data_IF_537175594056
#
_entry.id   IF_537175594056
#
_cell.length_a   1.000
_cell.length_b   1.000
_cell.length_c   1.000
_cell.angle_alpha   90.00
_cell.angle_beta   90.00
_cell.angle_gamma   90.00
#
_symmetry.space_group_name_H-M   'P 1'
#
loop_
_entity.id
_entity.type
_entity.pdbx_description
1 polymer ?
#
# COMPACT_ATOMS: atom_id res chain seq x y z
N UNK A 1 26.26 34.11 16.69
CA UNK A 1 25.03 33.93 16.61
C UNK A 1 25.16 33.51 15.25
N UNK A 2 24.29 32.14 14.89
CA UNK A 2 24.76 31.68 13.47
C UNK A 2 23.68 32.13 12.48
N UNK A 3 23.63 32.74 11.48
CA UNK A 3 22.99 32.96 10.70
C UNK A 3 21.98 31.83 10.43
N UNK A 4 20.50 32.74 10.03
CA UNK A 4 19.01 31.68 10.16
C UNK A 4 19.87 30.66 8.49
N UNK A 5 19.48 29.66 8.75
CA UNK A 5 19.22 28.87 7.19
C UNK A 5 18.61 29.32 5.89
N UNK A 6 19.17 29.38 5.14
CA UNK A 6 18.78 30.20 4.08
C UNK A 6 17.38 29.08 3.33
N UNK A 7 16.26 30.06 3.06
CA UNK A 7 15.22 29.57 3.00
C UNK A 7 14.88 28.27 1.75
N UNK A 8 14.24 27.15 2.01
CA UNK A 8 14.14 26.15 0.85
C UNK A 8 14.08 26.76 -0.23
N UNK A 9 14.41 25.96 -1.56
CA UNK A 9 14.45 26.55 -3.43
C UNK A 9 13.01 26.51 -3.77
N UNK A 10 12.87 27.25 -4.47
CA UNK A 10 11.56 26.64 -4.77
C UNK A 10 11.43 26.08 -5.70
N UNK A 11 9.95 25.33 -5.34
CA UNK A 11 9.26 23.59 -6.13
C UNK A 11 8.83 23.77 -7.37
N UNK A 12 9.48 23.71 -8.53
CA UNK A 12 9.34 23.62 -9.94
C UNK A 12 7.81 23.11 -10.41
N UNK A 13 7.72 21.66 -9.03
CA UNK A 13 6.99 21.00 -9.60
C UNK A 13 5.23 21.52 -9.21
N UNK A 14 4.26 21.58 -10.18
CA UNK A 14 2.78 21.33 -9.85
C UNK A 14 2.31 20.25 -8.68
N UNK A 15 1.32 20.43 -7.88
CA UNK A 15 0.55 19.77 -6.99
C UNK A 15 0.31 18.30 -7.39
N UNK A 16 0.33 16.96 -7.13
CA UNK A 16 -0.17 15.72 -7.66
C UNK A 16 -1.91 16.34 -7.91
N UNK A 17 -2.31 15.48 -8.78
CA UNK A 17 -3.51 15.51 -9.81
C UNK A 17 -4.79 14.49 -8.59
N UNK A 18 -5.43 15.12 -7.78
CA UNK A 18 -6.56 14.19 -7.44
C UNK A 18 -7.00 12.54 -7.86
N UNK A 19 -6.33 11.45 -6.85
CA UNK A 19 -6.63 9.71 -7.65
C UNK A 19 -8.13 9.85 -8.02
N UNK A 20 -8.18 8.75 -8.54
CA UNK A 20 -9.82 8.58 -8.75
C UNK A 20 -10.02 6.94 -8.37
N UNK A 21 -10.87 6.50 -8.50
CA UNK A 21 -11.52 5.38 -8.96
C UNK A 21 -11.42 4.53 -10.29
N UNK A 22 -9.91 3.74 -10.21
CA UNK A 22 -9.60 3.26 -11.26
C UNK A 22 -8.90 1.77 -11.03
N UNK A 23 -9.10 0.87 -12.49
CA UNK A 23 -8.52 -0.55 -11.72
C UNK A 23 -7.86 -0.22 -13.04
N UNK A 24 -6.71 -0.78 -12.09
CA UNK A 24 -4.85 -1.45 -12.61
C UNK A 24 -4.72 -2.80 -12.71
N UNK A 25 -4.71 -3.18 -14.13
CA UNK A 25 -4.37 -4.55 -14.44
C UNK A 25 -2.97 -4.77 -14.55
N UNK A 26 -2.20 -6.00 -13.76
CA UNK A 26 -0.79 -6.21 -13.83
C UNK A 26 -0.62 -7.63 -14.51
N UNK A 27 0.57 -8.50 -14.41
CA UNK A 27 0.41 -10.04 -14.71
C UNK A 27 -0.24 -10.68 -14.14
N UNK A 28 0.30 -10.07 -12.49
CA UNK A 28 -0.34 -11.63 -11.09
C UNK A 28 -1.64 -10.84 -10.63
N UNK A 29 -1.81 -9.38 -10.28
CA UNK A 29 -2.91 -8.94 -9.69
C UNK A 29 -3.98 -7.87 -10.81
N UNK A 30 -4.96 -7.83 -9.95
CA UNK A 30 -6.12 -6.98 -10.35
C UNK A 30 -6.09 -5.59 -9.14
N UNK A 31 -6.05 -4.86 -9.76
CA UNK A 31 -6.39 -3.62 -8.32
C UNK A 31 -7.85 -2.99 -8.70
N UNK A 32 -8.70 -3.07 -8.06
CA UNK A 32 -10.17 -2.63 -8.44
C UNK A 32 -10.30 -1.92 -7.48
N UNK A 33 -11.41 -0.88 -7.62
CA UNK A 33 -12.57 0.03 -6.38
C UNK A 33 -13.03 -1.05 -6.04
N UNK A 34 -13.37 -0.58 -4.75
CA UNK A 34 -13.82 -1.85 -3.76
C UNK A 34 -15.24 -1.93 -3.99
N UNK A 35 -16.12 -3.06 -4.71
CA UNK A 35 -17.29 -3.41 -4.96
C UNK A 35 -17.47 -4.71 -3.32
N UNK A 36 -18.70 -3.43 -3.00
CA UNK A 36 -19.28 -5.12 -1.46
C UNK A 36 -20.13 -5.71 -2.05
N UNK A 37 -20.68 -5.65 -3.21
CA UNK A 37 -21.46 -7.05 -3.70
C UNK A 37 -20.89 -7.91 -4.31
N UNK A 38 -19.39 -8.10 -5.25
CA UNK A 38 -18.66 -8.86 -5.56
C UNK A 38 -17.77 -8.88 -4.44
N UNK A 39 -16.70 -8.55 -3.90
CA UNK A 39 -15.85 -8.50 -2.79
C UNK A 39 -16.03 -9.25 -1.90
N UNK A 40 -17.08 -8.77 -1.39
CA UNK A 40 -17.68 -8.47 0.28
C UNK A 40 -17.55 -10.49 0.60
N UNK A 41 -18.00 -11.38 0.38
CA UNK A 41 -18.02 -12.68 0.55
C UNK A 41 -16.39 -13.18 0.18
N UNK A 42 -15.66 -12.55 -0.79
CA UNK A 42 -14.58 -13.08 -1.24
C UNK A 42 -13.58 -12.86 -0.36
N UNK A 43 -13.96 -11.34 0.13
CA UNK A 43 -12.68 -10.57 1.42
C UNK A 43 -12.91 -11.17 2.66
N UNK A 44 -14.20 -11.68 2.97
CA UNK A 44 -14.52 -12.47 4.22
C UNK A 44 -13.47 -13.76 3.95
N UNK A 45 -13.84 -14.44 3.25
CA UNK A 45 -13.03 -15.92 3.10
C UNK A 45 -11.39 -15.57 3.59
N UNK A 46 -11.11 -14.28 2.71
CA UNK A 46 -9.55 -14.50 2.69
C UNK A 46 -8.90 -13.60 4.02
N UNK A 47 -9.95 -13.49 4.62
CA UNK A 47 -9.55 -12.72 6.18
C UNK A 47 -9.85 -13.45 7.15
N UNK A 48 -9.70 -14.94 6.87
CA UNK A 48 -10.54 -15.48 8.56
C UNK A 48 -9.08 -15.70 9.42
N UNK A 49 -7.66 -15.16 9.22
CA UNK A 49 -7.08 -15.43 9.94
C UNK A 49 -6.90 -13.99 11.23
N UNK A 50 -7.41 -14.44 12.35
CA UNK A 50 -7.56 -13.30 13.46
C UNK A 50 -6.10 -12.23 13.24
N UNK A 51 -5.22 -12.54 12.89
CA UNK A 51 -3.69 -12.01 13.43
C UNK A 51 -3.82 -10.40 11.95
N UNK A 52 -4.80 -10.73 11.26
CA UNK A 52 -4.71 -9.76 9.75
C UNK A 52 -5.55 -8.67 10.71
N UNK A 53 -5.97 -8.39 11.63
CA UNK A 53 -7.11 -7.72 12.55
C UNK A 53 -6.34 -6.82 13.59
N UNK A 54 -4.84 -7.30 14.12
CA UNK A 54 -4.60 -6.95 15.28
C UNK A 54 -4.31 -5.52 15.16
N UNK A 55 -3.60 -5.66 14.18
CA UNK A 55 -3.27 -3.81 13.92
C UNK A 55 -4.04 -2.78 13.11
N UNK A 56 -5.10 -3.21 12.78
CA UNK A 56 -6.45 -2.43 12.21
C UNK A 56 -6.75 -1.98 12.80
N UNK A 57 -7.41 -0.52 12.60
CA UNK A 57 -8.29 0.32 14.08
C UNK A 57 -10.09 -0.47 13.35
N UNK A 58 -10.06 -1.56 12.82
CA UNK A 58 -11.27 -2.28 12.32
C UNK A 58 -11.21 -4.14 12.27
N UNK A 59 -12.35 -4.86 12.49
CA UNK A 59 -12.47 -5.80 12.48
C UNK A 59 -11.57 -6.71 13.87
N UNK A 60 -11.94 -8.39 13.96
CA UNK A 60 -12.68 -8.99 13.14
C UNK A 60 -13.91 -8.70 12.82
N UNK A 61 -14.75 -9.10 12.25
CA UNK A 61 -15.78 -8.95 11.49
C UNK A 61 -16.94 -10.60 12.00
N UNK A 62 -17.94 -10.12 13.20
CA UNK A 62 -18.56 -11.51 13.01
C UNK A 62 -18.99 -12.63 11.81
N UNK A 63 -19.29 -11.89 10.78
CA UNK A 63 -19.44 -12.86 9.76
C UNK A 63 -19.40 -11.60 8.61
N UNK A 64 -20.00 -12.54 7.42
CA UNK A 64 -20.01 -11.70 5.92
C UNK A 64 -20.79 -10.38 5.95
N UNK A 65 -21.84 -10.84 6.03
CA UNK A 65 -23.34 -9.61 6.25
C UNK A 65 -22.41 -8.65 6.98
N UNK A 66 -21.46 -8.57 8.32
CA UNK A 66 -20.86 -8.29 9.04
C UNK A 66 -20.23 -6.78 8.45
N UNK A 67 -19.19 -7.66 7.53
CA UNK A 67 -17.88 -7.23 7.05
C UNK A 67 -18.85 -6.54 5.56
N UNK A 68 -19.75 -7.15 4.89
CA UNK A 68 -20.22 -6.20 3.88
C UNK A 68 -20.84 -4.68 3.90
N UNK A 69 -21.72 -4.90 5.13
CA UNK A 69 -22.02 -3.35 5.82
C UNK A 69 -20.73 -2.52 5.65
N UNK A 70 -19.96 -2.83 6.05
CA UNK A 70 -18.83 -1.94 6.65
C UNK A 70 -18.06 -1.71 5.51
N UNK A 71 -17.88 -2.64 3.78
CA UNK A 71 -17.31 -2.58 3.00
C UNK A 71 -18.16 -0.90 2.16
N UNK A 72 -19.57 -1.25 2.36
CA UNK A 72 -20.20 -0.66 1.95
C UNK A 72 -19.98 0.79 2.49
N UNK A 73 -20.57 0.98 2.98
CA UNK A 73 -19.33 2.66 3.83
C UNK A 73 -17.79 2.87 2.83
N UNK A 74 -17.07 1.97 2.94
CA UNK A 74 -15.60 2.39 2.46
C UNK A 74 -15.58 2.46 0.76
N UNK A 75 -16.97 1.74 0.35
CA UNK A 75 -16.85 1.93 -1.07
C UNK A 75 -17.12 3.02 -1.90
N UNK A 76 -17.65 4.36 -0.76
CA UNK A 76 -18.39 5.61 -0.79
C UNK A 76 -17.48 6.47 -0.73
N UNK A 77 -16.18 6.13 0.36
CA UNK A 77 -15.43 7.10 0.90
C UNK A 77 -14.96 8.19 -0.48
N UNK A 78 -14.60 9.19 0.15
CA UNK A 78 -13.75 9.79 -0.84
C UNK A 78 -12.29 10.03 -0.25
N UNK A 79 -11.70 9.74 0.86
CA UNK A 79 -10.87 9.92 1.75
C UNK A 79 -10.93 9.03 2.85
N UNK A 80 -10.35 7.69 3.17
CA UNK A 80 -9.86 6.72 2.10
C UNK A 80 -10.26 6.50 0.50
N UNK A 81 -9.69 6.38 -0.21
CA UNK A 81 -10.14 5.65 -1.84
C UNK A 81 -9.71 3.92 -1.62
N UNK A 82 -10.75 2.78 -1.55
CA UNK A 82 -10.69 1.85 -1.13
C UNK A 82 -10.80 0.60 -2.37
N UNK A 83 -9.70 0.01 -2.36
CA UNK A 83 -9.46 -1.17 -3.58
C UNK A 83 -9.43 -2.40 -2.74
N UNK A 84 -10.12 -3.27 -3.69
CA UNK A 84 -9.54 -4.76 -3.62
C UNK A 84 -8.54 -5.45 -4.29
N UNK A 85 -7.88 -6.43 -3.75
CA UNK A 85 -6.99 -6.79 -4.64
C UNK A 85 -7.24 -8.08 -4.99
N UNK A 86 -7.19 -8.49 -6.36
CA UNK A 86 -7.63 -9.93 -6.95
C UNK A 86 -6.38 -10.33 -7.30
N UNK A 87 -6.34 -11.80 -7.08
CA UNK A 87 -5.12 -12.87 -7.76
C UNK A 87 -5.94 -12.75 -8.96
N UNK A 88 -5.03 -12.75 -10.08
CA UNK A 88 -5.25 -12.86 -11.59
C UNK A 88 -4.84 -14.41 -11.87
N UNK A 89 -4.76 -15.09 -10.81
CA UNK A 89 -4.70 -16.52 -10.92
C UNK A 89 -5.99 -17.15 -10.94
N UNK A 90 -7.30 -16.72 -10.31
CA UNK A 90 -8.25 -17.69 -10.06
C UNK A 90 -9.14 -16.01 -9.73
N UNK A 91 -8.86 -15.12 -10.27
CA UNK A 91 -9.86 -13.41 -10.11
C UNK A 91 -10.62 -13.64 -8.92
N UNK A 92 -10.26 -14.05 -7.82
CA UNK A 92 -10.37 -14.44 -6.55
C UNK A 92 -10.01 -12.85 -5.16
N UNK A 93 -10.71 -12.02 -4.88
CA UNK A 93 -10.60 -10.99 -4.01
C UNK A 93 -9.96 -11.34 -2.85
N UNK A 94 -8.63 -11.27 -2.49
CA UNK A 94 -7.64 -11.67 -1.58
C UNK A 94 -7.45 -10.54 -0.68
N UNK A 95 -7.26 -9.33 -0.85
CA UNK A 95 -6.78 -8.78 0.25
C UNK A 95 -7.46 -6.90 -0.42
N UNK A 96 -7.25 -5.91 0.51
CA UNK A 96 -7.86 -4.69 0.35
C UNK A 96 -6.26 -3.77 0.70
N UNK A 97 -6.77 -2.87 0.18
CA UNK A 97 -5.92 -1.40 0.68
C UNK A 97 -6.53 0.11 0.01
N UNK A 98 -5.84 1.33 0.29
CA UNK A 98 -6.90 2.42 0.29
C UNK A 98 -5.57 3.07 -0.04
N UNK A 99 -5.83 4.20 -0.98
CA UNK A 99 -5.18 5.73 -0.84
C UNK A 99 -5.90 6.45 0.21
N UNK A 100 -5.15 7.09 1.45
CA UNK A 100 -5.57 8.06 1.81
C UNK A 100 -4.33 9.00 2.70
N UNK A 101 -5.59 9.99 3.03
CA UNK A 101 -4.96 11.29 3.65
C UNK A 101 -4.22 11.87 2.24
N UNK A 102 -5.04 12.42 1.49
CA UNK A 102 -5.24 13.15 0.01
C UNK A 102 -4.38 14.53 0.22
N UNK A 103 -2.85 14.88 -0.20
CA UNK A 103 -2.89 15.87 0.03
C UNK A 103 -2.34 16.83 -1.57
N UNK A 104 -3.09 16.96 -2.50
CA UNK A 104 -2.58 17.50 -3.80
C UNK A 104 -1.68 18.12 -4.06
N UNK A 105 -2.29 19.47 -2.94
CA UNK A 105 -1.35 20.78 -3.15
C UNK A 105 0.14 20.23 -2.58
N UNK A 106 -0.01 19.52 -1.76
CA UNK A 106 1.52 19.40 -1.59
C UNK A 106 2.28 17.74 -2.13
N UNK A 107 1.47 17.29 -2.29
CA UNK A 107 2.05 15.99 -3.78
C UNK A 107 2.21 15.14 -3.01
N UNK A 108 1.45 15.02 -1.81
CA UNK A 108 1.35 13.99 -0.72
C UNK A 108 0.55 12.99 -0.39
N UNK A 109 0.28 11.44 -0.60
CA UNK A 109 -0.73 10.44 -0.37
C UNK A 109 0.10 9.71 0.52
N UNK A 110 -0.72 8.73 1.45
CA UNK A 110 -0.68 7.54 1.99
C UNK A 110 -1.19 6.23 1.54
N UNK A 111 -0.60 5.30 1.56
CA UNK A 111 -1.06 4.07 1.25
C UNK A 111 -1.19 3.28 2.27
N UNK A 112 -2.54 2.91 2.61
CA UNK A 112 -2.62 2.06 3.74
C UNK A 112 -3.69 1.42 3.96
N UNK A 113 -4.50 1.11 5.08
CA UNK A 113 -5.69 -0.29 4.99
C UNK A 113 -5.24 -1.34 4.80
N UNK A 114 -3.96 -2.01 4.38
CA UNK A 114 -3.72 -2.88 3.87
C UNK A 114 -3.35 -4.53 4.40
N UNK A 115 -4.34 -5.23 3.84
CA UNK A 115 -4.05 -6.41 4.45
C UNK A 115 -4.45 -7.73 3.56
N UNK A 116 -4.01 -8.53 3.79
CA UNK A 116 -3.75 -9.69 2.60
C UNK A 116 -4.12 -10.96 3.30
N UNK A 117 -5.04 -11.47 2.74
CA UNK A 117 -5.46 -12.71 3.11
C UNK A 117 -4.29 -14.33 2.76
N UNK A 118 -4.18 -15.11 3.46
CA UNK A 118 -2.58 -15.98 3.68
C UNK A 118 -2.81 -16.32 2.32
N UNK A 119 -3.44 -16.52 1.69
CA UNK A 119 -3.23 -17.40 0.09
C UNK A 119 -2.68 -16.10 -1.07
N UNK A 120 -2.74 -14.74 -0.24
CA UNK A 120 -2.28 -13.49 -0.88
C UNK A 120 -0.93 -13.44 -0.39
N UNK A 121 -0.46 -13.52 0.70
CA UNK A 121 0.79 -13.01 1.49
C UNK A 121 2.12 -13.82 0.86
N UNK A 122 3.12 -12.81 0.51
CA UNK A 122 4.66 -13.46 0.19
C UNK A 122 4.48 -14.05 -1.33
N UNK A 123 3.42 -13.46 -2.16
CA UNK A 123 3.47 -13.91 -3.64
C UNK A 123 3.91 -12.98 -4.58
N UNK A 124 3.58 -13.25 -5.80
CA UNK A 124 3.97 -11.57 -6.56
C UNK A 124 2.96 -11.04 -7.11
N UNK A 125 1.50 -11.45 -6.77
CA UNK A 125 0.16 -10.51 -6.91
C UNK A 125 0.48 -9.47 -5.87
N UNK A 126 0.44 -10.10 -4.19
CA UNK A 126 0.33 -8.80 -3.69
C UNK A 126 1.65 -8.04 -3.78
N UNK A 127 2.44 -8.11 -4.01
CA UNK A 127 3.93 -7.37 -4.25
C UNK A 127 3.80 -6.14 -5.91
N UNK A 128 2.97 -7.09 -7.04
CA UNK A 128 2.74 -6.19 -8.17
C UNK A 128 1.53 -5.10 -7.87
N UNK A 129 0.27 -5.93 -6.87
CA UNK A 129 -0.72 -5.06 -6.99
C UNK A 129 -0.09 -3.70 -5.83
N UNK A 130 0.64 -3.25 -5.05
CA UNK A 130 1.22 -2.11 -4.12
C UNK A 130 1.95 -1.07 -5.57
N UNK A 131 3.23 -1.79 -6.07
CA UNK A 131 3.51 -1.28 -7.30
C UNK A 131 2.67 -0.59 -8.56
N UNK A 132 1.91 -1.35 -8.63
CA UNK A 132 0.78 -0.61 -9.51
C UNK A 132 0.10 0.71 -9.27
N UNK A 133 -0.39 0.83 -7.30
CA UNK A 133 -0.87 1.87 -7.04
C UNK A 133 0.20 2.62 -6.99
N UNK A 134 1.52 2.32 -6.33
CA UNK A 134 2.61 3.72 -6.37
C UNK A 134 2.88 4.08 -7.74
N UNK A 135 3.18 3.37 -9.03
CA UNK A 135 3.58 4.09 -10.05
C UNK A 135 2.50 4.83 -10.47
N UNK A 136 1.24 4.69 -10.09
CA UNK A 136 0.23 5.51 -11.10
C UNK A 136 0.39 6.87 -9.97
N UNK A 137 0.49 7.01 -8.73
CA UNK A 137 0.61 7.96 -8.01
C UNK A 137 2.02 8.28 -8.54
N UNK A 138 2.72 7.83 -8.39
CA UNK A 138 4.02 8.40 -8.48
C UNK A 138 4.25 9.23 -10.10
N UNK A 139 3.98 8.39 -11.33
CA UNK A 139 4.63 8.59 -12.69
C UNK A 139 3.51 9.34 -13.02
N UNK A 140 2.11 9.03 -13.05
CA UNK A 140 0.64 9.60 -13.63
C UNK A 140 0.18 10.60 -12.87
N UNK A 141 0.07 10.87 -11.66
CA UNK A 141 -0.85 11.54 -10.51
C UNK A 141 0.17 12.59 -10.50
N UNK A 142 1.53 12.21 -10.64
CA UNK A 142 2.82 13.48 -9.90
C UNK A 142 2.63 13.85 -8.45
N UNK A 143 2.57 12.77 -7.59
CA UNK A 143 3.27 12.74 -5.82
C UNK A 143 4.49 13.24 -6.05
N UNK A 144 4.85 13.80 -5.27
CA UNK A 144 6.42 13.66 -4.55
C UNK A 144 6.64 13.25 -3.52
N UNK A 145 6.01 13.06 -3.18
CA UNK A 145 5.74 11.77 -1.15
C UNK A 145 4.81 10.89 -1.09
N UNK A 146 5.00 9.70 -1.53
CA UNK A 146 4.06 8.63 -1.08
C UNK A 146 4.71 7.52 0.62
N UNK A 147 3.63 7.85 1.55
CA UNK A 147 3.43 7.56 2.72
C UNK A 147 3.17 6.34 2.99
N UNK A 148 3.87 5.61 4.14
CA UNK A 148 3.52 4.20 4.30
C UNK A 148 3.37 4.38 6.39
N UNK A 149 2.90 4.48 6.83
CA UNK A 149 2.62 3.82 8.51
C UNK A 149 1.82 2.89 8.57
N UNK A 150 2.40 2.54 9.88
CA UNK A 150 2.17 1.10 10.52
C UNK A 150 2.40 1.58 12.40
N UNK A 151 1.54 0.97 12.94
CA UNK A 151 2.33 0.72 14.62
C UNK A 151 3.26 0.46 14.56
N UNK A 152 4.22 1.02 15.85
CA UNK A 152 5.39 0.50 15.46
C UNK A 152 6.27 -0.68 16.27
N UNK A 153 4.73 -1.47 16.55
CA UNK A 153 5.23 -2.62 17.18
C UNK A 153 5.21 -3.92 15.56
N UNK A 154 4.46 -3.46 14.63
CA UNK A 154 3.90 -3.99 13.98
C UNK A 154 5.52 -4.03 13.03
N UNK A 155 6.20 -5.24 13.31
CA UNK A 155 7.35 -5.86 12.83
C UNK A 155 7.19 -6.00 10.91
N UNK A 156 5.63 -6.56 10.93
CA UNK A 156 5.92 -7.35 9.44
C UNK A 156 5.43 -6.33 8.68
N UNK A 157 4.98 -5.30 9.13
CA UNK A 157 4.45 -3.92 8.02
C UNK A 157 5.88 -3.44 7.79
N UNK A 158 6.43 -2.76 8.92
CA UNK A 158 7.72 -1.79 9.02
C UNK A 158 8.83 -3.26 7.94
N UNK A 159 8.67 -4.48 7.85
CA UNK A 159 9.46 -4.62 7.14
C UNK A 159 9.33 -5.17 5.62
N UNK A 160 7.75 -5.03 5.18
CA UNK A 160 7.17 -5.25 4.27
C UNK A 160 7.31 -3.29 3.66
N UNK A 161 7.33 -2.78 4.49
CA UNK A 161 7.74 -0.84 4.15
C UNK A 161 8.82 -1.07 3.48
N UNK A 162 10.34 -1.46 4.27
CA UNK A 162 11.45 -1.32 3.76
C UNK A 162 11.64 -1.95 2.55
N UNK A 163 11.04 -3.21 2.66
CA UNK A 163 11.31 -4.41 1.42
C UNK A 163 10.49 -3.66 -0.27
N UNK A 164 9.55 -2.79 -0.03
CA UNK A 164 8.60 -1.94 -1.03
C UNK A 164 9.75 -0.72 -1.41
N UNK A 165 11.02 -0.36 -0.79
CA UNK A 165 11.72 0.74 -1.02
C UNK A 165 11.29 1.94 -0.30
N UNK A 166 10.20 2.21 0.67
CA UNK A 166 10.30 3.38 1.64
C UNK A 166 11.65 3.23 2.83
N UNK A 167 11.76 4.80 2.76
CA UNK A 167 12.54 5.02 4.33
C UNK A 167 12.14 5.10 5.36
N UNK A 168 12.70 4.77 6.16
CA UNK A 168 11.78 5.38 7.94
C UNK A 168 12.45 6.22 8.08
N UNK A 169 11.33 7.04 8.73
CA UNK A 169 11.63 8.63 9.21
C UNK A 169 11.79 8.82 11.02
N UNK A 170 10.90 7.89 11.76
CA UNK A 170 10.88 7.99 12.90
C UNK A 170 9.57 7.47 13.60
N UNK A 171 9.23 7.65 14.72
CA UNK A 171 8.28 6.73 15.54
C UNK A 171 7.65 8.46 16.35
N UNK A 172 6.81 8.48 16.04
CA UNK A 172 5.88 9.60 16.70
C UNK A 172 4.95 8.88 17.59
N UNK A 173 5.53 8.81 19.14
CA UNK A 173 5.31 8.31 20.51
C UNK A 173 3.26 8.74 20.69
N UNK A 174 3.10 7.63 21.03
CA UNK A 174 1.71 8.33 22.02
C UNK A 174 0.67 8.84 20.67
N UNK A 175 0.76 8.46 19.44
CA UNK A 175 0.30 8.98 18.11
C UNK A 175 -1.29 9.26 18.09
N UNK A 176 -2.07 8.08 18.28
CA UNK A 176 -3.06 7.63 18.55
C UNK A 176 -3.30 6.38 19.16
N UNK A 177 -4.69 6.59 20.06
CA UNK A 177 -5.04 5.52 20.28
C UNK A 177 -6.52 4.54 19.25
N UNK A 178 -5.85 2.88 19.08
CA UNK A 178 -6.03 1.92 18.65
C UNK A 178 -7.13 0.73 19.23
N UNK A 179 -8.36 0.54 19.08
CA UNK A 179 -9.13 -0.66 19.68
C UNK A 179 -8.66 -0.79 21.50
N UNK A 180 -8.27 1.05 21.57
CA UNK A 180 -8.44 1.22 23.68
C UNK A 180 -6.77 1.12 23.87
N UNK A 181 -6.08 1.07 22.95
CA UNK A 181 -4.63 0.36 23.47
C UNK A 181 -3.85 1.88 22.59
N UNK A 182 -2.36 2.18 23.17
CA UNK A 182 -1.91 3.38 22.86
C UNK A 182 -1.46 2.72 22.01
N UNK A 183 -1.01 3.71 20.40
CA UNK A 183 -0.54 2.97 19.00
C UNK A 183 0.61 4.33 19.17
N UNK A 184 2.10 3.68 19.04
CA UNK A 184 2.76 4.51 18.74
C UNK A 184 3.28 4.38 16.87
N UNK A 185 3.26 5.47 15.92
CA UNK A 185 3.54 5.56 15.01
C UNK A 185 4.83 5.36 13.93
N UNK A 186 5.04 4.16 13.46
CA UNK A 186 6.59 4.31 12.49
C UNK A 186 5.75 4.86 11.01
N UNK A 187 7.00 5.86 10.82
CA UNK A 187 6.33 6.69 9.92
C UNK A 187 7.91 6.42 8.46
N UNK A 188 7.38 6.18 7.04
CA UNK A 188 8.10 5.76 6.21
C UNK A 188 7.50 6.69 4.69
N UNK A 189 8.64 7.25 4.52
CA UNK A 189 7.94 7.60 2.49
C UNK A 189 9.16 7.21 1.72
N UNK A 190 8.41 7.22 0.83
CA UNK A 190 9.34 6.85 -0.57
C UNK A 190 8.70 8.54 -1.41
N UNK A 191 9.94 9.19 -1.76
CA UNK A 191 10.31 10.06 -2.50
C UNK A 191 10.36 10.01 -4.06
N UNK A 192 10.11 11.46 -4.43
CA UNK A 192 10.03 11.18 -6.24
C UNK A 192 11.49 11.28 -6.95
N UNK A 193 12.40 11.67 -6.30
CA UNK A 193 13.54 11.41 -6.54
C UNK A 193 14.68 10.21 -6.44
N UNK A 194 13.81 9.22 -5.29
CA UNK A 194 13.88 7.89 -4.99
C UNK A 194 13.65 6.78 -6.05
N UNK A 195 12.07 7.50 -6.43
CA UNK A 195 11.32 6.27 -7.44
C UNK A 195 11.90 6.07 -8.68
N UNK A 196 12.80 6.48 -9.84
CA UNK A 196 13.03 5.98 -10.48
C UNK A 196 13.69 4.49 -10.78
N UNK A 197 14.74 4.46 -9.73
CA UNK A 197 15.46 3.81 -9.22
C UNK A 197 14.86 2.41 -8.74
N UNK A 198 14.11 2.48 -7.76
CA UNK A 198 12.59 1.89 -7.00
C UNK A 198 11.72 1.11 -8.11
N UNK A 199 11.75 1.61 -9.03
CA UNK A 199 10.87 1.65 -10.09
C UNK A 199 11.08 0.58 -10.81
N UNK A 200 12.25 0.67 -11.48
CA UNK A 200 13.28 -0.12 -12.18
C UNK A 200 13.71 -1.68 -11.73
N UNK A 201 13.73 -1.32 -10.07
CA UNK A 201 13.67 -2.79 -9.28
C UNK A 201 12.95 -3.49 -9.65
N UNK A 202 11.53 -2.94 -8.89
CA UNK A 202 9.88 -3.61 -9.14
C UNK A 202 9.91 -4.23 -10.87
N UNK A 203 10.36 -3.11 -11.71
CA UNK A 203 10.33 -4.00 -13.13
C UNK A 203 10.71 -5.10 -13.55
N UNK A 204 11.81 -5.37 -12.85
CA UNK A 204 12.98 -6.41 -13.28
C UNK A 204 12.63 -7.44 -12.23
N UNK A 205 12.29 -7.41 -10.74
CA UNK A 205 11.66 -8.28 -10.21
C UNK A 205 10.14 -8.75 -10.65
N UNK A 206 9.51 -7.94 -11.24
CA UNK A 206 7.93 -8.87 -11.83
C UNK A 206 8.34 -9.57 -12.96
N UNK A 207 9.70 -8.94 -13.62
CA UNK A 207 9.89 -9.31 -14.84
C UNK A 207 9.47 -11.48 -14.95
N UNK A 208 9.03 -11.54 -15.93
CA UNK A 208 8.89 -13.15 -16.19
C UNK A 208 10.07 -14.17 -15.68
N UNK A 209 11.06 -13.51 -16.10
CA UNK A 209 12.73 -14.39 -16.01
C UNK A 209 13.27 -14.51 -15.07
N UNK A 210 12.50 -13.61 -13.92
CA UNK A 210 12.74 -13.75 -12.32
C UNK A 210 12.22 -14.54 -11.38
N UNK A 211 11.37 -15.92 -12.00
CA UNK A 211 10.00 -16.49 -11.32
C UNK A 211 10.50 -17.88 -12.26
N UNK A 212 10.65 -18.97 -11.02
CA UNK A 212 11.01 -20.42 -11.37
C UNK A 212 9.53 -21.02 -11.67
N UNK A 213 9.71 -22.09 -12.49
CA UNK A 213 8.53 -22.91 -12.76
C UNK A 213 7.44 -22.72 -11.67
N UNK A 214 7.46 -23.15 -10.33
CA UNK A 214 6.89 -23.00 -9.76
C UNK A 214 6.46 -22.14 -8.58
N UNK A 215 7.36 -21.14 -9.59
CA UNK A 215 6.77 -19.36 -9.15
C UNK A 215 7.82 -18.83 -7.68
N UNK A 216 8.62 -19.23 -7.69
CA UNK A 216 9.84 -19.16 -6.68
C UNK A 216 10.53 -18.00 -7.12
N UNK A 217 10.87 -16.82 -6.71
CA UNK A 217 11.87 -15.75 -7.45
C UNK A 217 12.97 -15.97 -6.87
N UNK A 218 14.12 -15.98 -7.79
CA UNK A 218 15.16 -16.10 -8.47
C UNK A 218 16.09 -15.10 -7.60
N UNK A 219 15.96 -13.83 -8.22
CA UNK A 219 16.41 -12.35 -6.97
C UNK A 219 15.40 -11.70 -6.22
N UNK A 220 15.91 -11.59 -4.73
CA UNK A 220 14.53 -10.45 -4.43
C UNK A 220 14.84 -9.25 -4.81
N UNK A 221 13.69 -8.46 -4.34
CA UNK A 221 13.31 -7.18 -5.09
C UNK A 221 14.56 -6.19 -4.02
N UNK A 222 14.93 -6.32 -3.39
CA UNK A 222 16.19 -5.54 -2.77
C UNK A 222 17.59 -5.83 -3.44
N UNK A 223 17.85 -7.01 -4.24
CA UNK A 223 18.63 -6.99 -5.31
C UNK A 223 18.16 -6.42 -6.37
N UNK A 224 17.39 -6.48 -7.12
CA UNK A 224 16.69 -5.70 -8.28
C UNK A 224 16.79 -4.55 -8.11
N UNK A 225 17.09 -3.87 -7.33
CA UNK A 225 16.95 -2.13 -6.65
C UNK A 225 18.65 -1.57 -6.43
N UNK A 226 19.34 -2.74 -5.93
CA UNK A 226 21.33 -2.46 -6.71
C UNK A 226 21.92 -2.77 -7.53
N UNK A 227 21.13 -3.06 -8.55
CA UNK A 227 21.80 -3.70 -9.63
C UNK A 227 21.86 -2.54 -11.04
N UNK A 228 21.42 -1.27 -10.17
CA UNK A 228 21.24 -0.24 -11.40
C UNK A 228 22.20 1.06 -11.58
#
# INVERSE_FOLDING_TARGET
MSSPPAPASPIERPSGRPPCRSTFEGQFAIVEPLDPLLDGAELFAAARDPGIWDWLAYGPFADAAAMRLWLEQRAVSADPLFFAIRDRKDGVAKGMCAWLRLDPPNGVIEIGHIWLGDALQRTPAATEALFLLFRHVMDELGYRRLEWKCDSGNARSRRAATRLGFTFEGIFRQHMIVKGRNRDTAWFSLLDHEWPGIRAGFERWLAPGNFTADGRQIETLAACRTTG
#
